data_IF_199997071531
#
_entry.id   IF_199997071531
#
_cell.length_a   1.000
_cell.length_b   1.000
_cell.length_c   1.000
_cell.angle_alpha   90.00
_cell.angle_beta   90.00
_cell.angle_gamma   90.00
#
_symmetry.space_group_name_H-M   'P 1'
#
loop_
_entity.id
_entity.type
_entity.pdbx_description
1 polymer ?
#
# COMPACT_ATOMS: atom_id res chain seq x y z
N UNK A 1 8.66 -14.61 -12.36
CA UNK A 1 8.96 -13.91 -11.02
C UNK A 1 7.58 -12.93 -10.23
N UNK A 2 7.16 -13.70 -9.68
CA UNK A 2 6.17 -13.19 -9.42
C UNK A 2 5.71 -12.14 -8.01
N UNK A 3 7.02 -11.60 -7.78
CA UNK A 3 7.63 -10.74 -6.57
C UNK A 3 8.10 -9.64 -7.66
N UNK A 4 7.60 -8.77 -8.00
CA UNK A 4 8.07 -7.55 -8.75
C UNK A 4 7.59 -6.47 -6.99
N UNK A 5 8.48 -6.22 -6.35
CA UNK A 5 8.07 -5.09 -5.34
C UNK A 5 7.78 -3.52 -6.88
N UNK A 6 6.38 -3.25 -6.61
CA UNK A 6 6.22 -2.07 -7.89
C UNK A 6 6.09 -0.71 -6.75
N UNK A 7 6.25 -0.13 -5.50
CA UNK A 7 6.41 0.44 -4.54
C UNK A 7 7.42 1.09 -4.24
N UNK A 8 8.62 1.80 -3.99
CA UNK A 8 9.75 2.00 -3.15
C UNK A 8 9.44 2.27 -1.52
N UNK A 9 10.06 2.02 -0.83
CA UNK A 9 10.31 1.85 0.84
C UNK A 9 9.38 2.83 1.61
N UNK A 10 9.77 3.95 0.95
CA UNK A 10 8.77 5.60 1.18
C UNK A 10 7.50 5.45 0.96
N UNK A 11 7.24 5.11 -0.56
CA UNK A 11 5.79 5.04 -0.54
C UNK A 11 4.73 3.67 0.19
N UNK A 12 5.38 2.48 0.45
CA UNK A 12 5.12 1.65 1.08
C UNK A 12 5.11 2.33 2.43
N UNK A 13 5.80 2.77 3.40
CA UNK A 13 5.74 3.43 4.85
C UNK A 13 4.73 4.46 4.58
N UNK A 14 4.69 5.42 3.55
CA UNK A 14 3.32 5.83 3.72
C UNK A 14 2.24 5.80 3.79
N UNK A 15 1.51 4.16 3.24
CA UNK A 15 0.39 3.66 2.98
C UNK A 15 0.69 2.38 4.31
N UNK A 16 1.23 2.76 4.93
CA UNK A 16 1.28 1.24 5.99
C UNK A 16 1.15 2.71 7.44
N UNK A 17 1.38 3.68 7.23
CA UNK A 17 0.87 4.70 8.50
C UNK A 17 -0.42 5.54 8.00
N UNK A 18 -0.71 5.90 6.43
CA UNK A 18 -2.48 6.21 6.38
C UNK A 18 -3.13 5.21 6.58
N UNK A 19 -3.00 3.77 6.36
CA UNK A 19 -3.87 3.08 7.09
C UNK A 19 -3.80 2.76 8.24
N UNK A 20 -2.75 2.99 8.78
CA UNK A 20 -3.17 2.93 10.75
C UNK A 20 -3.64 3.89 11.18
N UNK A 21 -3.71 5.21 10.55
CA UNK A 21 -4.56 6.51 10.75
C UNK A 21 -6.04 6.14 10.34
N UNK A 22 -6.43 6.01 9.34
CA UNK A 22 -7.59 5.54 8.96
C UNK A 22 -8.17 4.53 9.86
N UNK A 23 -7.60 3.83 10.23
CA UNK A 23 -8.01 2.43 11.21
C UNK A 23 -8.18 3.20 12.65
N UNK A 24 -7.42 3.96 13.61
CA UNK A 24 -7.45 4.76 14.24
C UNK A 24 -8.71 5.44 14.20
N UNK A 25 -9.11 6.17 13.10
CA UNK A 25 -9.79 7.27 13.16
C UNK A 25 -10.75 7.03 13.05
N UNK A 26 -11.35 5.39 12.57
CA UNK A 26 -12.57 4.66 12.60
C UNK A 26 -13.04 3.81 13.34
N UNK A 27 -12.41 3.42 14.29
CA UNK A 27 -12.66 2.84 15.51
C UNK A 27 -12.40 3.69 16.35
N UNK A 28 -11.53 4.67 16.96
CA UNK A 28 -11.11 5.50 17.74
C UNK A 28 -12.47 7.30 17.89
N UNK A 29 -12.41 7.52 16.27
CA UNK A 29 -13.11 8.85 16.26
C UNK A 29 -14.93 8.50 15.82
N UNK A 30 -15.04 7.66 15.19
CA UNK A 30 -16.31 7.31 14.75
C UNK A 30 -16.84 6.15 14.95
N UNK A 31 -16.49 5.47 16.38
CA UNK A 31 -17.08 4.38 17.10
C UNK A 31 -18.68 4.20 16.88
N UNK A 32 -19.51 3.08 16.30
CA UNK A 32 -20.88 2.89 16.80
C UNK A 32 -21.59 3.31 14.80
N UNK A 33 -20.62 4.01 14.18
CA UNK A 33 -21.27 4.51 13.15
C UNK A 33 -20.68 3.14 11.70
N UNK A 34 -22.05 2.70 11.21
CA UNK A 34 -21.54 1.74 10.31
C UNK A 34 -20.22 2.50 8.84
N UNK A 35 -20.31 3.45 9.07
CA UNK A 35 -19.32 4.49 7.99
C UNK A 35 -17.87 4.11 9.05
N UNK A 36 -17.88 4.39 10.29
CA UNK A 36 -16.36 3.91 11.25
C UNK A 36 -15.63 2.52 10.26
N UNK A 37 -16.54 1.54 10.80
CA UNK A 37 -15.96 0.25 10.30
C UNK A 37 -15.90 -0.14 8.54
N UNK A 38 -16.59 1.24 7.85
CA UNK A 38 -16.30 0.75 6.20
C UNK A 38 -14.74 1.98 6.03
N UNK A 39 -14.63 2.83 7.22
CA UNK A 39 -13.15 3.76 6.70
C UNK A 39 -12.12 2.64 7.01
N UNK A 40 -12.66 2.07 8.45
CA UNK A 40 -11.41 1.04 9.07
C UNK A 40 -11.53 -0.17 7.72
N UNK A 41 -12.55 -0.39 7.23
CA UNK A 41 -12.02 -1.66 6.13
C UNK A 41 -11.02 -1.30 4.86
N UNK A 42 -11.19 0.13 4.52
CA UNK A 42 -10.06 0.40 3.93
C UNK A 42 -8.55 0.73 4.39
N UNK A 43 -9.00 1.21 5.65
CA UNK A 43 -7.50 1.66 5.93
C UNK A 43 -6.96 -0.05 6.51
N UNK A 44 -7.32 -1.17 6.77
CA UNK A 44 -7.15 -2.35 6.71
C UNK A 44 -6.64 -2.85 4.99
N UNK A 45 -7.19 -2.44 3.52
CA UNK A 45 -6.88 -2.98 2.87
C UNK A 45 -5.41 -2.19 2.62
N UNK A 46 -5.34 -0.58 2.45
CA UNK A 46 -4.13 0.15 2.29
C UNK A 46 -3.05 -0.43 3.10
N UNK A 47 -3.40 -0.72 4.13
CA UNK A 47 -2.02 -0.84 5.02
C UNK A 47 -1.42 -2.27 4.59
N UNK A 48 -2.44 -3.65 4.33
CA UNK A 48 -2.12 -4.89 3.88
C UNK A 48 -1.21 -4.38 2.73
N UNK A 49 -2.01 -3.51 1.72
CA UNK A 49 -0.99 -2.91 0.20
C UNK A 49 0.14 -2.29 0.60
N UNK A 50 0.65 -2.07 1.51
CA UNK A 50 1.80 -0.90 2.05
C UNK A 50 2.99 -2.44 2.90
N UNK A 51 2.44 -3.35 3.17
CA UNK A 51 3.39 -4.16 3.90
C UNK A 51 3.68 -5.17 2.09
N UNK A 52 2.54 -5.90 1.98
CA UNK A 52 2.87 -6.82 0.51
C UNK A 52 3.83 -5.71 -0.37
N UNK A 53 3.22 -4.22 -0.86
CA UNK A 53 4.06 -3.11 -1.35
C UNK A 53 3.92 -3.53 -2.07
N UNK A 54 3.01 -3.88 -2.77
CA UNK A 54 2.37 -4.02 -4.14
C UNK A 54 1.20 -3.02 -4.41
N UNK A 55 1.01 -1.82 -5.17
CA UNK A 55 -0.39 -1.30 -5.13
C UNK A 55 -0.79 -1.53 -6.54
N UNK A 56 -2.31 -2.06 -6.97
CA UNK A 56 -3.32 -2.56 -8.02
C UNK A 56 -3.04 -1.25 -9.13
N UNK A 57 -3.19 0.08 -8.66
CA UNK A 57 -3.09 1.23 -9.07
C UNK A 57 -1.80 1.66 -9.67
N UNK A 58 -0.52 1.87 -8.93
CA UNK A 58 0.66 1.92 -9.87
C UNK A 58 1.35 0.55 -10.53
N UNK A 59 0.32 -0.38 -10.40
CA UNK A 59 1.08 -1.50 -11.72
C UNK A 59 0.25 -1.35 -12.86
N UNK A 60 -1.05 -1.24 -12.84
CA UNK A 60 -2.03 -0.78 -13.73
C UNK A 60 -1.25 0.52 -14.47
N UNK A 61 -0.28 1.41 -13.74
CA UNK A 61 0.14 2.51 -14.26
C UNK A 61 1.78 2.23 -14.64
N UNK A 62 1.96 0.76 -14.99
CA UNK A 62 3.10 0.16 -15.04
C UNK A 62 4.58 0.92 -14.80
N UNK A 63 4.47 1.21 -13.64
CA UNK A 63 5.18 1.80 -12.81
C UNK A 63 6.35 0.59 -12.22
N UNK A 64 7.24 0.38 -12.32
CA UNK A 64 8.42 -0.44 -11.84
C UNK A 64 9.59 -0.52 -10.96
N UNK A 65 9.98 -0.28 -9.82
CA UNK A 65 11.05 0.00 -9.18
C UNK A 65 12.31 -0.30 -9.62
N UNK A 66 13.11 0.54 -9.82
CA UNK A 66 14.24 1.16 -10.19
C UNK A 66 15.31 0.05 -10.35
N UNK A 67 15.54 -0.30 -8.73
CA UNK A 67 16.37 -1.21 -8.67
C UNK A 67 16.10 -2.66 -9.05
N UNK A 68 14.89 -3.23 -9.84
CA UNK A 68 14.45 -4.32 -10.24
C UNK A 68 14.64 -3.83 -11.72
N UNK A 69 14.54 -2.92 -12.33
CA UNK A 69 15.01 -2.23 -13.63
C UNK A 69 16.24 -2.34 -13.82
N UNK A 70 17.08 -2.15 -12.79
CA UNK A 70 18.67 -2.15 -12.84
C UNK A 70 19.66 -3.56 -12.92
N UNK A 71 18.85 -4.72 -12.49
CA UNK A 71 18.93 -5.90 -12.32
C UNK A 71 18.60 -6.07 -13.91
N UNK A 72 17.60 -6.30 -14.31
CA UNK A 72 17.34 -6.60 -15.92
C UNK A 72 18.45 -5.78 -16.85
N UNK A 73 18.89 -4.43 -16.70
CA UNK A 73 19.75 -4.07 -17.62
C UNK A 73 21.28 -4.69 -17.51
N UNK A 74 21.83 -4.94 -16.37
CA UNK A 74 22.94 -5.77 -16.07
C UNK A 74 22.90 -7.47 -16.35
N UNK A 75 21.54 -8.01 -16.30
CA UNK A 75 21.80 -9.15 -16.43
C UNK A 75 21.57 -9.39 -18.58
N UNK A 76 21.84 -8.21 -19.28
CA UNK A 76 21.77 -7.90 -21.06
C UNK A 76 22.99 -7.67 -21.58
#
# INVERSE_FOLDING_TARGET
MLYAKNVPGWERAVRVVAGLAMIACGLLGLSGLMIGYAIAGVGVSTLLTGFIGFCPMCAMAGRRLDAANRRLDTAK
#
